data_IF_458521032828
#
_entry.id   IF_458521032828
#
_cell.length_a   1.000
_cell.length_b   1.000
_cell.length_c   1.000
_cell.angle_alpha   90.00
_cell.angle_beta   90.00
_cell.angle_gamma   90.00
#
_symmetry.space_group_name_H-M   'P 1'
#
loop_
_entity.id
_entity.type
_entity.pdbx_description
1 polymer ?
#
# COMPACT_ATOMS: atom_id res chain seq x y z
N UNK A 1 23.03 -27.43 1.45
CA UNK A 1 22.35 -25.73 2.28
C UNK A 1 22.03 -25.22 1.09
N UNK A 2 22.59 -24.92 0.06
CA UNK A 2 21.85 -23.77 -1.05
C UNK A 2 21.22 -24.01 -2.10
N UNK A 3 21.04 -25.47 -1.98
CA UNK A 3 19.65 -26.16 -2.73
C UNK A 3 18.26 -26.15 -2.15
N UNK A 4 18.21 -25.82 -0.84
CA UNK A 4 17.16 -25.58 0.02
C UNK A 4 16.54 -24.08 -0.21
N UNK A 5 17.64 -23.36 0.18
CA UNK A 5 17.49 -21.75 -0.23
C UNK A 5 16.79 -21.43 -1.73
N UNK A 6 17.17 -22.11 -2.55
CA UNK A 6 16.17 -21.94 -3.55
C UNK A 6 14.95 -22.43 -4.20
N UNK A 7 15.00 -23.76 -3.43
CA UNK A 7 13.43 -23.43 -3.28
C UNK A 7 12.80 -23.56 -2.45
N UNK A 8 13.05 -22.82 -1.16
CA UNK A 8 12.35 -22.06 -1.01
C UNK A 8 11.82 -20.49 -1.23
N UNK A 9 12.83 -19.99 -2.04
CA UNK A 9 12.66 -18.26 -2.56
C UNK A 9 12.00 -18.61 -4.04
N UNK A 10 11.27 -19.74 -4.48
CA UNK A 10 10.77 -20.27 -5.58
C UNK A 10 9.39 -20.23 -5.56
N UNK A 11 9.31 -21.02 -4.26
CA UNK A 11 7.83 -21.26 -3.37
C UNK A 11 7.36 -19.87 -2.79
N UNK A 12 8.33 -18.79 -2.07
CA UNK A 12 8.21 -18.01 -2.08
C UNK A 12 7.56 -17.10 -3.18
N UNK A 13 8.43 -16.75 -3.93
CA UNK A 13 7.98 -15.90 -5.22
C UNK A 13 6.51 -16.59 -5.79
N UNK A 14 5.99 -17.76 -5.96
CA UNK A 14 4.86 -18.23 -6.98
C UNK A 14 3.83 -17.90 -5.86
N UNK A 15 4.48 -18.48 -4.41
CA UNK A 15 3.06 -17.76 -3.45
C UNK A 15 2.46 -16.41 -3.70
N UNK A 16 3.57 -15.55 -3.24
CA UNK A 16 3.40 -13.93 -3.87
C UNK A 16 2.82 -13.69 -4.95
N UNK A 17 3.20 -13.71 -5.83
CA UNK A 17 2.15 -13.92 -6.92
C UNK A 17 1.11 -14.20 -7.28
N UNK A 18 0.51 -15.01 -6.71
CA UNK A 18 -0.69 -15.73 -6.63
C UNK A 18 -1.54 -14.71 -6.22
N UNK A 19 -0.80 -14.03 -4.90
CA UNK A 19 -2.06 -13.12 -3.98
C UNK A 19 -2.29 -12.03 -4.13
N UNK A 20 -1.42 -11.64 -5.58
CA UNK A 20 -1.83 -10.25 -6.28
C UNK A 20 -2.65 -9.91 -7.12
N UNK A 21 -3.30 -9.01 -7.92
CA UNK A 21 -4.47 -8.88 -8.90
C UNK A 21 -3.08 -8.67 -10.63
N UNK A 22 -3.93 -9.27 -11.27
CA UNK A 22 -3.17 -9.18 -12.57
C UNK A 22 -3.00 -7.39 -13.05
N UNK A 23 -3.41 -6.51 -12.80
CA UNK A 23 -2.74 -5.37 -12.38
C UNK A 23 -1.21 -5.07 -12.09
N UNK A 24 -1.64 -5.81 -10.58
CA UNK A 24 -0.04 -5.60 -9.81
C UNK A 24 1.05 -6.26 -10.29
N UNK A 25 0.72 -7.63 -10.79
CA UNK A 25 1.41 -8.99 -12.06
C UNK A 25 2.16 -8.09 -12.87
N UNK A 26 1.39 -7.07 -13.79
CA UNK A 26 1.66 -6.42 -14.72
C UNK A 26 3.04 -5.48 -14.12
N UNK A 27 3.68 -5.22 -12.80
CA UNK A 27 4.43 -4.47 -12.91
C UNK A 27 5.48 -5.49 -12.06
N UNK A 28 5.43 -6.09 -11.53
CA UNK A 28 6.49 -7.23 -11.29
C UNK A 28 6.90 -8.72 -12.27
N UNK A 29 6.67 -8.09 -13.44
CA UNK A 29 7.37 -9.13 -14.10
C UNK A 29 9.26 -9.13 -14.47
N UNK A 30 9.44 -8.15 -13.79
CA UNK A 30 10.98 -8.41 -13.93
C UNK A 30 11.71 -8.99 -12.64
N UNK A 31 10.71 -9.05 -11.99
CA UNK A 31 11.59 -9.33 -10.98
C UNK A 31 11.60 -11.46 -10.40
N UNK A 32 12.45 -11.86 -10.28
CA UNK A 32 12.95 -13.14 -9.93
C UNK A 32 12.98 -13.62 -8.90
N UNK A 33 13.75 -13.17 -7.62
CA UNK A 33 13.17 -13.64 -6.25
C UNK A 33 12.30 -13.13 -5.92
N UNK A 34 11.91 -14.06 -4.82
CA UNK A 34 11.07 -13.66 -3.83
C UNK A 34 11.30 -12.12 -2.99
N UNK A 35 12.07 -11.87 -2.45
CA UNK A 35 12.64 -10.49 -1.93
C UNK A 35 12.47 -9.11 -3.01
N UNK A 36 12.56 -9.34 -4.39
CA UNK A 36 12.46 -8.45 -5.61
C UNK A 36 10.91 -8.11 -5.89
N UNK A 37 10.21 -9.58 -5.62
CA UNK A 37 8.72 -9.27 -5.43
C UNK A 37 8.36 -8.52 -4.36
N UNK A 38 8.93 -8.85 -3.29
CA UNK A 38 8.18 -8.08 -2.10
C UNK A 38 8.49 -6.81 -1.98
N UNK A 39 9.64 -6.14 -1.99
CA UNK A 39 10.37 -4.90 -2.25
C UNK A 39 9.20 -4.15 -3.39
N UNK A 40 9.09 -4.98 -4.14
CA UNK A 40 8.29 -4.15 -5.19
C UNK A 40 6.96 -3.72 -4.96
N UNK A 41 6.33 -5.06 -4.29
CA UNK A 41 4.98 -4.80 -3.65
C UNK A 41 4.98 -3.72 -2.45
N UNK A 42 6.11 -4.11 -1.83
CA UNK A 42 5.76 -2.62 -0.47
C UNK A 42 6.63 -1.36 -1.62
N UNK A 43 7.33 -1.30 -2.04
CA UNK A 43 7.16 0.11 -2.57
C UNK A 43 6.11 1.18 -3.32
N UNK A 44 5.32 0.17 -4.16
CA UNK A 44 4.10 0.17 -4.33
C UNK A 44 2.47 1.13 -3.63
N UNK A 45 2.97 0.16 -3.05
CA UNK A 45 1.85 0.19 -1.77
C UNK A 45 2.00 0.82 0.11
N UNK A 46 3.45 0.72 0.30
CA UNK A 46 4.03 1.40 1.36
C UNK A 46 4.45 2.85 0.91
N UNK A 47 4.62 3.76 -0.55
CA UNK A 47 4.58 4.76 -0.75
C UNK A 47 3.73 5.45 0.11
N UNK A 48 3.61 6.94 1.03
CA UNK A 48 3.00 7.57 0.75
C UNK A 48 2.77 8.37 -0.12
N UNK A 49 1.75 8.56 -0.50
CA UNK A 49 1.14 9.29 -2.14
C UNK A 49 0.94 10.62 -1.67
N UNK A 50 2.30 11.51 -2.12
CA UNK A 50 2.47 12.97 -1.43
C UNK A 50 0.36 13.57 -2.45
N UNK A 51 0.31 13.43 -3.21
CA UNK A 51 -1.42 12.94 -3.59
C UNK A 51 -2.43 12.86 -2.82
N UNK A 52 -2.15 12.15 -2.53
CA UNK A 52 -3.33 11.24 -1.43
C UNK A 52 -3.08 12.04 0.09
N UNK A 53 -2.14 12.70 0.84
CA UNK A 53 -1.62 13.23 1.87
C UNK A 53 -2.10 14.61 1.35
N UNK A 54 -1.35 15.23 0.04
CA UNK A 54 -2.31 16.79 0.10
C UNK A 54 -3.79 16.81 0.15
N UNK A 55 -4.50 15.71 -0.52
CA UNK A 55 -5.95 15.75 -0.85
C UNK A 55 -6.67 15.58 0.35
N UNK A 56 -5.71 14.56 1.44
CA UNK A 56 -6.44 14.53 2.96
C UNK A 56 -6.21 15.84 3.51
N UNK A 57 -5.11 16.82 3.71
CA UNK A 57 -5.03 18.15 3.78
C UNK A 57 -6.05 18.96 3.48
N UNK A 58 -5.71 18.59 2.11
CA UNK A 58 -7.16 19.83 1.81
C UNK A 58 -8.65 19.32 1.78
N UNK A 59 -9.02 18.11 2.26
CA UNK A 59 -10.06 17.58 3.01
C UNK A 59 -10.41 18.32 4.38
N UNK A 60 -9.44 18.34 5.31
CA UNK A 60 -9.57 18.92 6.52
C UNK A 60 -9.11 20.10 6.53
N UNK A 61 -8.91 20.87 5.90
CA UNK A 61 -8.78 22.41 5.79
C UNK A 61 -10.29 22.76 5.65
N UNK A 62 -10.93 21.82 4.46
CA UNK A 62 -12.15 22.74 4.12
C UNK A 62 -13.46 22.52 5.22
N UNK A 63 -13.00 21.25 6.22
CA UNK A 63 -14.18 21.10 7.38
C UNK A 63 -14.05 22.29 8.49
N UNK A 64 -15.48 23.40 8.18
CA UNK A 64 -15.59 24.35 8.99
C UNK A 64 -16.22 23.40 10.49
N UNK A 65 -16.35 23.87 11.22
CA UNK A 65 -16.48 24.15 12.45
C UNK A 65 -18.58 24.71 12.54
N UNK A 66 -18.60 25.23 12.01
CA UNK A 66 -19.81 26.49 11.42
C UNK A 66 -20.54 26.02 12.95
N UNK A 67 -22.24 25.98 13.21
CA UNK A 67 -23.05 26.06 13.99
C UNK A 67 -22.77 24.72 14.58
N UNK A 68 -21.46 23.74 14.68
CA UNK A 68 -21.34 22.36 14.91
C UNK A 68 -21.18 22.57 16.57
N UNK A 69 -21.86 21.19 17.51
CA UNK A 69 -20.81 21.17 18.58
C UNK A 69 -19.30 21.21 18.62
N UNK A 70 -18.51 21.38 19.80
CA UNK A 70 -17.13 21.14 19.39
C UNK A 70 -17.09 19.05 19.02
N UNK A 71 -17.99 18.40 19.79
CA UNK A 71 -18.25 16.89 19.76
C UNK A 71 -18.83 16.47 18.17
N UNK A 72 -19.61 17.20 18.01
CA UNK A 72 -20.00 16.78 16.68
C UNK A 72 -19.32 16.87 15.73
N UNK A 73 -18.54 18.21 15.49
CA UNK A 73 -17.26 18.63 14.51
C UNK A 73 -15.80 18.05 14.90
N UNK A 74 -15.75 17.36 15.84
CA UNK A 74 -14.68 16.13 15.88
C UNK A 74 -15.05 14.78 15.58
N UNK A 75 -16.26 14.17 15.60
CA UNK A 75 -17.11 13.62 14.96
C UNK A 75 -16.85 13.63 13.16
N UNK A 76 -17.29 14.46 12.69
CA UNK A 76 -17.13 14.71 11.30
C UNK A 76 -15.24 15.23 10.80
N UNK A 77 -14.60 15.78 11.65
CA UNK A 77 -12.97 15.66 11.14
C UNK A 77 -12.50 14.34 11.29
N UNK A 78 -13.35 12.82 12.10
CA UNK A 78 -12.74 11.47 12.04
C UNK A 78 -13.05 10.93 11.29
N UNK A 79 -14.57 10.97 10.46
CA UNK A 79 -15.36 10.33 9.40
C UNK A 79 -14.14 10.14 7.78
#
# INVERSE_FOLDING_TARGET
MKLMGLFLDKFLASWLLSTVTDDVLMHLTMAKASFEIWTAIERRFGAKSTVKISSMRHALYSIEKENLSVKDYLAKVKS
#
